data_IF_232606034317
#
_entry.id   IF_232606034317
#
_cell.length_a   1.000
_cell.length_b   1.000
_cell.length_c   1.000
_cell.angle_alpha   90.00
_cell.angle_beta   90.00
_cell.angle_gamma   90.00
#
_symmetry.space_group_name_H-M   'P 1'
#
loop_
_entity.id
_entity.type
_entity.pdbx_description
1 polymer ?
#
# COMPACT_ATOMS: atom_id res chain seq x y z
N UNK A 1 3.38 -0.52 -21.01
CA UNK A 1 2.79 -1.09 -19.93
C UNK A 1 2.33 0.30 -18.85
N UNK A 2 0.47 0.10 -18.93
CA UNK A 2 0.19 1.09 -18.32
C UNK A 2 -0.31 0.73 -16.67
N UNK A 3 -1.17 1.83 -16.65
CA UNK A 3 -1.97 1.58 -15.27
C UNK A 3 -2.87 0.17 -15.03
N UNK A 4 -3.59 -0.17 -16.34
CA UNK A 4 -4.41 -0.93 -16.24
C UNK A 4 -3.90 -2.25 -16.75
N UNK A 5 -2.68 -2.36 -16.91
CA UNK A 5 -1.55 -3.57 -17.42
C UNK A 5 -1.36 -3.81 -15.83
N UNK A 6 -0.86 -3.06 -14.78
CA UNK A 6 -1.17 -3.04 -12.93
C UNK A 6 -1.96 -3.53 -12.44
N UNK A 7 -2.90 -3.63 -12.69
CA UNK A 7 -4.44 -4.07 -12.46
C UNK A 7 -4.03 -5.94 -12.91
N UNK A 8 -4.61 -6.36 -13.91
CA UNK A 8 -4.66 -7.59 -14.65
C UNK A 8 -3.02 -8.46 -13.51
N UNK A 9 -2.22 -7.82 -13.56
CA UNK A 9 -0.90 -8.68 -13.54
C UNK A 9 -1.15 -8.41 -11.02
N UNK A 10 -1.66 -7.15 -10.97
CA UNK A 10 -2.12 -7.69 -9.42
C UNK A 10 -3.07 -8.45 -8.98
N UNK A 11 -4.32 -8.48 -9.83
CA UNK A 11 -5.01 -9.65 -10.07
C UNK A 11 -4.59 -10.99 -10.30
N UNK A 12 -3.55 -11.58 -11.02
CA UNK A 12 -2.95 -12.35 -11.44
C UNK A 12 -1.84 -12.81 -10.35
N UNK A 13 -1.96 -12.38 -9.69
CA UNK A 13 -0.40 -12.27 -8.19
C UNK A 13 -1.04 -13.06 -7.11
N UNK A 14 -0.13 -14.01 -6.75
CA UNK A 14 -0.56 -14.56 -5.07
C UNK A 14 0.43 -14.24 -4.18
N UNK A 15 1.54 -13.31 -4.49
CA UNK A 15 2.01 -12.55 -3.40
C UNK A 15 2.18 -11.19 -3.87
N UNK A 16 1.91 -9.93 -2.84
CA UNK A 16 2.78 -9.06 -2.75
C UNK A 16 3.08 -8.50 -1.30
N UNK A 17 4.40 -7.40 -2.27
CA UNK A 17 4.61 -6.86 -1.17
C UNK A 17 5.01 -5.72 -1.41
N UNK A 18 4.43 -5.07 -0.30
CA UNK A 18 4.26 -3.29 -0.64
C UNK A 18 4.95 -2.92 0.15
N UNK A 19 5.66 -2.22 -0.73
CA UNK A 19 6.46 -0.68 0.29
C UNK A 19 5.90 0.85 0.03
N UNK A 20 5.34 1.48 1.18
CA UNK A 20 5.10 2.79 0.69
C UNK A 20 5.36 3.54 1.99
N UNK A 21 6.14 5.36 1.36
CA UNK A 21 6.67 5.92 2.22
C UNK A 21 6.09 7.29 2.68
N UNK A 22 4.88 7.39 2.04
CA UNK A 22 3.90 8.61 1.85
C UNK A 22 2.50 8.37 2.21
N UNK A 23 1.45 7.28 1.87
CA UNK A 23 0.34 6.95 1.94
C UNK A 23 0.04 5.56 2.17
N UNK A 24 -1.60 5.40 2.31
CA UNK A 24 -2.24 3.99 2.32
C UNK A 24 -1.91 3.11 1.20
N UNK A 25 -1.44 1.95 1.33
CA UNK A 25 -1.40 1.14 0.02
C UNK A 25 -2.46 1.42 -1.04
N UNK A 26 -3.16 1.33 -1.75
CA UNK A 26 -4.41 1.00 -2.47
C UNK A 26 -5.13 0.03 -2.11
N UNK A 27 -4.62 -0.83 -2.20
CA UNK A 27 -5.18 -2.08 -1.75
C UNK A 27 -5.95 -2.00 -0.30
N UNK A 28 -5.81 -1.17 0.98
CA UNK A 28 -5.39 -0.69 1.94
C UNK A 28 -6.35 0.24 2.18
N UNK A 29 -6.85 1.47 1.05
CA UNK A 29 -7.54 1.96 1.40
C UNK A 29 -9.00 2.17 1.77
N UNK A 30 -9.51 2.88 2.59
CA UNK A 30 -10.96 2.83 2.33
C UNK A 30 -11.70 3.65 1.24
N UNK A 31 -13.05 3.91 0.73
CA UNK A 31 -13.85 4.55 0.10
C UNK A 31 -13.55 6.00 0.21
N UNK A 32 -13.26 6.69 1.52
CA UNK A 32 -13.39 8.06 1.72
C UNK A 32 -12.01 8.39 1.55
N UNK A 33 -10.84 7.67 2.08
CA UNK A 33 -9.55 7.69 2.02
C UNK A 33 -9.03 7.91 0.32
N UNK A 34 -9.49 6.63 -0.24
CA UNK A 34 -9.24 6.84 -2.03
C UNK A 34 -9.90 7.81 -2.42
N UNK A 35 -11.53 8.08 -2.51
CA UNK A 35 -11.64 9.35 -3.24
C UNK A 35 -11.31 10.66 -2.98
N UNK A 36 -10.29 11.08 -1.92
CA UNK A 36 -9.71 12.08 -1.13
C UNK A 36 -8.17 12.13 -1.88
N UNK A 37 -7.92 10.59 -2.21
CA UNK A 37 -6.51 10.65 -2.83
C UNK A 37 -7.19 10.75 -4.55
N UNK A 38 -7.74 10.17 -4.72
CA UNK A 38 -8.00 11.32 -6.49
C UNK A 38 -8.53 11.95 -6.83
N UNK A 39 -9.20 12.76 -5.99
CA UNK A 39 -9.44 14.57 -6.08
C UNK A 39 -8.23 15.19 -5.77
N UNK A 40 -6.92 15.16 -5.17
CA UNK A 40 -5.61 15.53 -4.98
C UNK A 40 -4.77 15.30 -6.19
N UNK A 41 -4.98 13.92 -6.71
CA UNK A 41 -3.73 13.39 -7.61
C UNK A 41 -4.09 13.75 -9.20
N UNK A 42 -5.51 13.78 -9.52
CA UNK A 42 -5.86 14.49 -10.75
C UNK A 42 -7.23 15.69 -10.57
N UNK A 43 -6.63 17.05 -10.76
CA UNK A 43 -6.89 18.19 -11.09
C UNK A 43 -8.20 17.94 -12.10
N UNK A 44 -9.31 18.92 -11.56
CA UNK A 44 -10.69 18.81 -12.59
C UNK A 44 -11.12 17.68 -12.81
N UNK A 45 -11.23 17.11 -12.20
CA UNK A 45 -11.88 15.60 -12.59
C UNK A 45 -13.80 15.81 -12.28
N UNK A 46 -14.77 15.55 -12.87
CA UNK A 46 -15.92 15.78 -12.56
C UNK A 46 -16.29 14.72 -12.21
N UNK A 47 -17.53 14.73 -11.06
CA UNK A 47 -17.74 13.86 -10.16
C UNK A 47 -17.97 12.94 -10.31
N UNK A 48 -18.78 11.99 -11.65
CA UNK A 48 -19.04 10.83 -12.41
C UNK A 48 -17.52 10.40 -12.82
N UNK A 49 -16.50 10.55 -13.12
CA UNK A 49 -15.28 10.64 -12.96
C UNK A 49 -14.60 9.98 -12.16
N UNK A 50 -14.72 10.43 -11.16
CA UNK A 50 -14.21 10.63 -9.61
C UNK A 50 -14.59 9.44 -8.91
N UNK A 51 -15.99 8.96 -8.98
CA UNK A 51 -16.77 7.75 -9.12
C UNK A 51 -16.52 6.63 -9.84
N UNK A 52 -15.97 6.61 -11.16
CA UNK A 52 -15.56 5.85 -12.30
C UNK A 52 -14.11 5.06 -11.22
N UNK A 53 -13.51 5.91 -11.47
CA UNK A 53 -11.97 5.63 -10.98
C UNK A 53 -11.76 4.84 -9.35
N UNK A 54 -12.89 5.37 -8.47
CA UNK A 54 -12.97 4.99 -7.36
C UNK A 54 -13.54 3.63 -7.51
N UNK A 55 -14.74 3.13 -7.85
CA UNK A 55 -14.91 1.93 -8.27
C UNK A 55 -14.07 0.75 -8.69
N UNK A 56 -13.25 1.60 -9.75
CA UNK A 56 -12.02 0.34 -10.03
C UNK A 56 -10.76 0.03 -8.80
N UNK A 57 -11.07 1.44 -8.30
CA UNK A 57 -9.88 0.99 -6.70
C UNK A 57 -10.64 0.77 -5.85
N UNK A 58 -12.25 0.38 -5.63
CA UNK A 58 -12.38 -0.72 -4.61
C UNK A 58 -12.56 -1.97 -5.33
N UNK A 59 -13.13 -2.42 -6.46
CA UNK A 59 -12.90 -3.44 -7.26
C UNK A 59 -11.85 -4.14 -7.36
N UNK A 60 -10.64 -3.32 -7.05
CA UNK A 60 -9.07 -4.43 -7.16
C UNK A 60 -8.75 -4.91 -5.73
N UNK A 61 -9.35 -4.25 -4.76
CA UNK A 61 -9.50 -5.25 -3.26
C UNK A 61 -10.08 -6.52 -3.12
N UNK A 62 -11.00 -6.78 -4.42
CA UNK A 62 -11.51 -7.76 -4.18
C UNK A 62 -10.35 -9.03 -3.99
N UNK A 63 -9.02 -9.09 -4.82
CA UNK A 63 -8.26 -9.85 -4.53
C UNK A 63 -8.06 -10.31 -2.92
N UNK A 64 -8.35 -9.71 -2.12
CA UNK A 64 -7.92 -9.74 -0.81
C UNK A 64 -8.48 -11.28 0.09
N UNK A 65 -9.59 -11.07 -0.52
CA UNK A 65 -10.78 -11.60 0.03
C UNK A 65 -11.53 -12.55 -0.75
N UNK A 66 -10.90 -12.88 -2.18
CA UNK A 66 -11.25 -14.23 -3.12
C UNK A 66 -11.25 -15.29 -2.39
N UNK A 67 -11.88 -16.59 -2.93
CA UNK A 67 -11.63 -18.04 -2.77
C UNK A 67 -9.91 -18.26 -1.99
N UNK A 68 -8.80 -18.27 -3.24
CA UNK A 68 -7.41 -18.17 -2.94
C UNK A 68 -7.02 -16.20 -2.82
N UNK A 69 -6.95 -15.94 -1.65
CA UNK A 69 -6.45 -14.14 -1.19
C UNK A 69 -5.25 -14.22 -1.78
N UNK A 70 -4.92 -12.92 -1.91
CA UNK A 70 -3.69 -12.48 -2.25
C UNK A 70 -3.04 -12.45 -1.03
N UNK A 71 -1.89 -13.28 -0.98
CA UNK A 71 -0.78 -12.54 0.54
C UNK A 71 -0.51 -11.50 0.10
N UNK A 72 -0.34 -10.18 1.03
CA UNK A 72 -0.41 -9.17 0.98
C UNK A 72 0.38 -9.31 2.32
N UNK A 73 1.80 -8.53 1.96
CA UNK A 73 3.22 -7.85 2.99
C UNK A 73 3.13 -6.51 2.65
N UNK A 74 2.54 -5.72 3.82
CA UNK A 74 2.81 -4.01 3.38
C UNK A 74 3.70 -3.32 4.65
N UNK A 75 4.71 -3.18 4.43
CA UNK A 75 5.40 -2.49 4.92
C UNK A 75 5.80 -0.85 4.51
N UNK A 76 4.85 -0.16 5.49
CA UNK A 76 5.06 0.92 5.54
C UNK A 76 5.54 2.43 6.58
N UNK A 77 5.77 3.50 5.68
CA UNK A 77 6.84 4.46 6.73
C UNK A 77 5.69 4.97 7.51
N UNK A 78 5.75 5.34 9.09
CA UNK A 78 5.43 6.14 9.72
C UNK A 78 4.30 7.48 9.20
N UNK A 79 5.08 7.94 8.15
CA UNK A 79 4.77 9.32 7.61
C UNK A 79 3.40 9.24 6.66
N UNK A 80 3.11 8.04 6.56
CA UNK A 80 2.14 7.53 6.18
C UNK A 80 0.65 7.59 7.31
N UNK A 81 1.08 7.28 8.35
CA UNK A 81 -0.39 7.48 9.37
C UNK A 81 -0.09 8.97 9.71
N UNK A 82 0.59 10.17 9.38
CA UNK A 82 0.40 11.08 9.68
C UNK A 82 -0.24 12.36 8.78
N UNK A 83 0.18 11.69 7.51
CA UNK A 83 0.38 12.79 6.55
C UNK A 83 -1.67 12.83 6.51
N UNK A 84 -2.09 14.20 6.02
CA UNK A 84 -3.52 14.21 6.03
C UNK A 84 -3.85 14.09 4.92
N UNK A 85 -4.65 12.71 4.71
CA UNK A 85 -5.63 12.74 3.86
C UNK A 85 -7.33 12.87 4.11
N UNK A 86 -7.73 13.93 3.02
CA UNK A 86 -9.48 14.00 3.66
C UNK A 86 -9.86 14.36 4.68
N UNK A 87 -9.22 15.42 5.21
CA UNK A 87 -9.67 15.19 6.96
C UNK A 87 -9.04 14.43 7.70
N UNK A 88 -9.58 14.69 9.46
CA UNK A 88 -9.65 13.74 10.83
C UNK A 88 -10.05 12.53 10.68
N UNK A 89 -11.10 13.23 10.08
CA UNK A 89 -12.62 12.14 10.32
C UNK A 89 -11.96 10.49 9.07
N UNK A 90 -11.69 11.21 8.24
CA UNK A 90 -11.23 10.19 6.90
C UNK A 90 -10.05 9.27 7.38
N UNK A 91 -8.95 10.63 8.27
CA UNK A 91 -7.75 9.56 8.31
C UNK A 91 -7.75 8.74 9.70
N UNK A 92 -9.05 8.88 10.53
CA UNK A 92 -9.26 7.91 12.17
C UNK A 92 -10.37 6.51 11.46
N UNK A 93 -11.19 6.72 10.16
CA UNK A 93 -11.67 5.73 9.71
C UNK A 93 -10.24 4.77 8.80
N UNK A 94 -9.38 5.26 8.35
CA UNK A 94 -8.41 4.66 7.39
C UNK A 94 -7.13 3.87 8.21
N UNK A 95 -7.25 4.38 9.67
CA UNK A 95 -6.44 4.17 10.56
C UNK A 95 -7.19 2.63 11.43
N UNK A 96 -8.36 2.98 11.30
CA UNK A 96 -9.37 1.90 12.07
C UNK A 96 -9.77 0.63 10.91
N UNK A 97 -9.56 0.94 9.87
CA UNK A 97 -10.14 -0.58 8.67
C UNK A 97 -8.18 -1.20 8.57
N UNK A 98 -7.36 0.36 9.29
CA UNK A 98 -6.03 -0.87 9.00
C UNK A 98 -5.85 -1.77 10.44
N UNK A 99 -6.64 -1.37 11.30
CA UNK A 99 -6.58 -2.40 12.05
C UNK A 99 -7.12 -3.18 12.02
N UNK A 100 -7.94 -3.11 11.49
CA UNK A 100 -9.90 -4.17 11.43
C UNK A 100 -8.72 -5.11 10.39
N UNK A 101 -8.23 -5.32 8.80
CA UNK A 101 -7.52 -5.86 7.97
C UNK A 101 -6.69 -6.77 8.32
N UNK A 102 -5.80 -6.26 9.42
CA UNK A 102 -4.82 -7.00 9.86
C UNK A 102 -5.34 -8.04 10.58
N UNK A 103 -5.88 -8.37 11.09
CA UNK A 103 -6.91 -9.40 11.67
C UNK A 103 -7.07 -10.80 10.39
N UNK A 104 -6.91 -10.08 9.10
CA UNK A 104 -6.78 -11.48 7.97
C UNK A 104 -5.32 -11.95 7.99
N UNK A 105 -5.52 -13.44 8.28
CA UNK A 105 -4.61 -14.52 8.12
C UNK A 105 -3.47 -13.86 6.64
N UNK A 106 -3.89 -13.25 5.36
CA UNK A 106 -3.25 -13.03 4.31
C UNK A 106 -2.85 -11.79 4.37
N UNK A 107 -2.69 -11.15 5.06
CA UNK A 107 -2.61 -9.32 5.51
C UNK A 107 -1.32 -9.46 6.52
N UNK A 108 -0.39 -8.99 6.31
CA UNK A 108 0.66 -8.15 7.01
C UNK A 108 1.09 -7.18 6.99
N UNK A 109 0.97 -6.02 7.76
CA UNK A 109 1.00 -4.81 8.30
C UNK A 109 2.48 -4.23 8.95
N UNK A 110 3.40 -3.64 8.59
CA UNK A 110 4.12 -3.29 9.62
C UNK A 110 4.73 -1.68 9.44
N UNK A 111 5.18 -1.14 10.34
CA UNK A 111 5.41 0.56 10.51
C UNK A 111 6.69 0.69 10.86
N UNK A 112 7.73 1.06 9.85
CA UNK A 112 8.82 1.60 10.56
C UNK A 112 8.73 3.18 10.98
N UNK A 113 8.84 3.05 12.16
CA UNK A 113 8.86 4.21 12.65
C UNK A 113 9.98 5.49 12.80
N UNK A 114 9.67 6.70 12.90
CA UNK A 114 10.52 7.60 12.38
C UNK A 114 11.95 7.25 13.62
N UNK A 115 11.84 7.03 14.41
CA UNK A 115 13.09 6.57 15.46
C UNK A 115 13.89 5.54 14.62
N UNK A 116 13.40 5.16 13.32
CA UNK A 116 14.38 3.73 12.69
C UNK A 116 15.63 4.66 12.26
N UNK A 117 14.94 6.02 12.32
CA UNK A 117 16.18 6.88 10.78
C UNK A 117 16.12 6.41 9.25
N UNK A 118 17.46 7.01 8.76
CA UNK A 118 17.78 6.70 7.36
C UNK A 118 17.60 5.30 6.66
N UNK A 119 16.90 5.43 5.92
CA UNK A 119 16.66 3.91 5.32
C UNK A 119 16.24 3.92 3.97
N UNK A 120 16.98 2.98 2.75
CA UNK A 120 16.57 2.74 1.44
C UNK A 120 15.36 2.92 0.75
N UNK A 121 14.73 2.99 1.47
CA UNK A 121 13.02 3.10 0.84
C UNK A 121 12.60 4.66 1.11
N UNK A 122 13.39 5.56 1.56
CA UNK A 122 13.05 7.09 1.09
C UNK A 122 13.07 7.65 0.37
N UNK A 123 13.44 7.39 -0.56
CA UNK A 123 13.68 7.88 -1.72
C UNK A 123 12.53 7.45 -3.52
N UNK A 124 12.24 6.22 -2.96
CA UNK A 124 10.88 5.58 -4.01
C UNK A 124 10.02 4.75 -2.60
N UNK A 125 8.52 4.09 -3.42
CA UNK A 125 7.71 3.48 -3.48
C UNK A 125 8.15 2.24 -3.77
N UNK A 126 7.57 0.76 -4.16
CA UNK A 126 7.76 -0.24 -4.99
C UNK A 126 6.68 -1.18 -4.38
N UNK A 127 6.76 -1.82 -5.24
CA UNK A 127 5.74 -3.57 -5.17
C UNK A 127 6.35 -4.60 -5.71
N UNK A 128 6.27 -5.65 -5.20
CA UNK A 128 7.12 -6.92 -5.39
C UNK A 128 6.28 -7.75 -5.87
N UNK A 129 6.17 -8.21 -6.93
CA UNK A 129 4.42 -9.16 -7.22
C UNK A 129 5.45 -10.41 -7.44
N UNK A 130 4.44 -11.48 -6.85
CA UNK A 130 4.66 -12.96 -6.79
C UNK A 130 3.58 -13.71 -7.78
N UNK A 131 4.13 -14.52 -8.35
CA UNK A 131 3.18 -15.26 -9.21
C UNK A 131 3.07 -17.08 -8.99
N UNK A 132 1.70 -17.30 -9.23
CA UNK A 132 1.84 -19.04 -9.22
C UNK A 132 2.66 -19.84 -10.28
N UNK A 133 3.81 -20.62 -9.57
CA UNK A 133 4.21 -21.85 -11.17
C UNK A 133 5.67 -21.28 -11.27
N UNK A 134 6.00 -21.41 -12.42
CA UNK A 134 7.61 -20.79 -12.81
C UNK A 134 7.48 -19.15 -13.45
N UNK A 135 6.92 -18.69 -13.19
CA UNK A 135 6.81 -17.17 -13.34
C UNK A 135 7.86 -16.67 -12.69
N UNK A 136 8.25 -15.61 -13.18
CA UNK A 136 9.40 -14.97 -12.77
C UNK A 136 8.00 -13.48 -11.84
N UNK A 137 9.25 -12.96 -10.36
CA UNK A 137 8.29 -12.27 -9.87
C UNK A 137 8.94 -11.06 -10.84
N UNK A 138 7.81 -9.82 -10.35
CA UNK A 138 8.06 -8.58 -11.24
C UNK A 138 7.90 -7.66 -9.99
N UNK A 139 9.05 -6.49 -10.38
CA UNK A 139 9.22 -5.17 -9.54
C UNK A 139 8.16 -4.21 -10.53
N UNK A 140 7.49 -3.38 -10.01
CA UNK A 140 6.56 -1.99 -9.83
C UNK A 140 7.16 -1.11 -9.01
N UNK A 141 7.17 -0.01 -9.92
CA UNK A 141 7.77 1.59 -9.70
C UNK A 141 6.92 2.43 -9.83
N UNK A 142 5.99 3.15 -9.46
CA UNK A 142 5.72 4.11 -9.50
C UNK A 142 5.89 5.57 -9.76
N UNK A 143 5.95 6.23 -10.59
CA UNK A 143 7.00 7.44 -10.88
C UNK A 143 6.14 8.47 -11.31
N UNK A 144 6.69 10.01 -11.11
CA UNK A 144 5.26 10.88 -11.29
C UNK A 144 4.91 11.30 -12.54
N UNK A 145 6.55 10.64 -13.60
CA UNK A 145 5.99 10.52 -15.12
C UNK A 145 5.61 9.50 -16.01
N UNK A 146 5.36 8.05 -14.94
CA UNK A 146 5.21 6.93 -15.68
C UNK A 146 5.25 6.10 -14.76
N UNK A 147 5.72 4.29 -15.15
CA UNK A 147 5.43 3.46 -14.49
C UNK A 147 6.71 2.76 -15.15
N UNK A 148 7.52 1.89 -14.38
CA UNK A 148 8.73 1.10 -14.34
C UNK A 148 8.40 -0.29 -13.89
N UNK A 149 8.24 -1.46 -14.59
CA UNK A 149 8.28 -2.77 -14.66
C UNK A 149 9.54 -3.49 -14.59
N UNK A 150 9.90 -3.81 -13.64
CA UNK A 150 11.54 -4.58 -13.87
C UNK A 150 11.15 -6.30 -13.51
N UNK A 151 11.91 -6.66 -14.50
CA UNK A 151 11.59 -8.23 -14.78
C UNK A 151 13.19 -9.06 -14.76
N UNK A 152 14.22 -8.10 -15.08
CA UNK A 152 15.64 -8.59 -14.29
C UNK A 152 15.49 -9.10 -13.05
N UNK A 153 16.36 -10.42 -13.06
CA UNK A 153 16.65 -11.12 -12.06
C UNK A 153 17.69 -10.10 -10.90
N UNK A 154 18.56 -9.66 -11.74
CA UNK A 154 19.43 -8.66 -10.77
C UNK A 154 18.41 -7.47 -10.07
N UNK A 155 17.65 -6.71 -10.73
CA UNK A 155 16.80 -5.93 -9.84
C UNK A 155 15.57 -6.55 -9.75
N UNK A 156 15.02 -7.51 -9.37
CA UNK A 156 14.32 -8.38 -8.55
C UNK A 156 15.12 -8.60 -7.38
N UNK A 157 16.21 -8.96 -7.19
CA UNK A 157 17.10 -9.70 -5.91
C UNK A 157 17.43 -8.04 -5.47
N UNK A 158 17.94 -7.34 -5.98
CA UNK A 158 17.55 -5.75 -5.59
C UNK A 158 16.98 -5.14 -4.73
N UNK A 159 15.69 -5.33 -5.35
CA UNK A 159 14.31 -4.76 -4.31
C UNK A 159 14.43 -5.60 -3.16
N UNK A 160 14.14 -7.06 -3.67
CA UNK A 160 13.96 -8.08 -2.34
C UNK A 160 14.64 -7.75 -1.09
N UNK A 161 16.41 -7.57 -1.62
CA UNK A 161 17.04 -7.28 -0.29
C UNK A 161 16.71 -5.91 0.20
N UNK A 162 16.24 -5.26 -0.24
CA UNK A 162 16.05 -3.39 -0.03
C UNK A 162 14.67 -3.90 0.85
N UNK A 163 13.64 -4.84 0.22
CA UNK A 163 12.36 -4.83 1.01
C UNK A 163 12.61 -5.63 2.53
N UNK A 164 13.15 -6.73 2.25
CA UNK A 164 13.90 -7.26 3.22
C UNK A 164 14.58 -6.99 4.30
N UNK A 165 15.40 -5.34 3.93
CA UNK A 165 16.21 -4.65 4.89
C UNK A 165 15.30 -3.64 5.47
N UNK A 166 14.26 -2.96 5.35
CA UNK A 166 12.97 -2.51 5.53
C UNK A 166 11.98 -3.07 6.41
N UNK A 167 11.73 -4.63 6.21
CA UNK A 167 11.14 -5.21 6.95
C UNK A 167 11.38 -5.51 8.83
N UNK A 168 13.10 -5.75 8.61
CA UNK A 168 13.74 -5.54 9.54
C UNK A 168 13.71 -4.34 10.32
N UNK A 169 13.92 -3.32 9.81
CA UNK A 169 13.70 -2.01 10.58
C UNK A 169 12.43 -1.75 11.21
N UNK A 170 11.16 -1.96 10.64
CA UNK A 170 9.98 -1.95 10.71
C UNK A 170 9.46 -2.62 12.32
N UNK A 171 8.68 -2.07 12.86
CA UNK A 171 8.08 -3.01 14.04
C UNK A 171 7.42 -4.38 13.69
N UNK A 172 7.40 -5.24 14.74
CA UNK A 172 6.26 -6.71 13.97
C UNK A 172 5.27 -6.40 14.41
N UNK A 173 4.33 -6.75 13.58
CA UNK A 173 3.28 -6.82 13.32
C UNK A 173 2.33 -6.32 14.51
N UNK A 174 2.16 -7.03 15.54
CA UNK A 174 1.39 -6.80 16.99
C UNK A 174 1.60 -4.98 17.31
N UNK A 175 3.15 -5.04 17.37
CA UNK A 175 3.66 -3.40 17.51
C UNK A 175 3.15 -2.21 16.87
N UNK A 176 3.05 -2.95 15.36
CA UNK A 176 2.52 -1.85 14.30
C UNK A 176 1.26 -1.39 14.62
N UNK A 177 0.25 -2.33 15.02
CA UNK A 177 -1.06 -1.79 15.36
C UNK A 177 -1.37 -1.14 16.06
N UNK A 178 -0.63 -1.50 17.23
CA UNK A 178 -0.21 -0.78 18.62
C UNK A 178 0.15 0.49 18.09
N UNK A 179 0.97 0.61 17.19
CA UNK A 179 1.23 2.26 16.89
C UNK A 179 0.48 2.89 15.91
N UNK A 180 -0.34 2.41 15.18
CA UNK A 180 -1.71 2.88 14.35
C UNK A 180 -2.72 3.20 15.34
N UNK A 181 -2.99 2.24 16.30
CA UNK A 181 -4.16 2.98 17.33
C UNK A 181 -3.87 4.13 18.18
N UNK A 182 -2.40 4.32 18.35
CA UNK A 182 -2.07 5.51 19.36
C UNK A 182 -2.39 6.56 18.09
N UNK A 183 -1.99 6.48 17.07
CA UNK A 183 -2.05 7.14 16.09
C UNK A 183 -3.35 8.11 15.88
N UNK A 184 -4.12 7.24 15.86
CA UNK A 184 -5.46 7.38 15.41
C UNK A 184 -6.11 8.04 16.85
N UNK A 185 -5.99 7.47 17.70
CA UNK A 185 -6.32 8.62 18.85
C UNK A 185 -6.13 9.99 18.77
N UNK A 186 -4.81 10.26 18.12
CA UNK A 186 -4.62 11.82 17.86
C UNK A 186 -5.42 12.27 17.06
N UNK A 187 -6.53 11.42 16.17
CA UNK A 187 -7.47 12.14 15.20
C UNK A 187 -8.86 12.08 15.41
N UNK A 188 -9.22 11.18 17.13
CA UNK A 188 -10.60 11.42 17.33
C UNK A 188 -10.49 12.23 18.85
N UNK A 189 -9.51 12.93 18.97
CA UNK A 189 -9.49 13.82 20.63
C UNK A 189 -9.76 14.64 19.87
N UNK A 190 -10.42 15.84 20.48
CA UNK A 190 -11.18 17.06 20.06
C UNK A 190 -9.70 18.00 20.14
#
# INVERSE_FOLDING_TARGET
LDFDDYVGLEAAAVGLRYYQCTIVPGLLQTRAYAKAMIEVTIPKLTAERITELLEVKLTRQQVLIRKEPLLLWAVLDEAALHRMVGGRAVMAEQLDHLIEVADNANITIQIIPYGAGAHPGMDSTFNILEFAGPVPKLVYVEGLVGYYYLDRPADIDKYQQVFDYLSSLALNPKDSIAMIARVKQAYTEK
#
